data_IF_358733536311
#
_entry.id   IF_358733536311
#
_cell.length_a   1.000
_cell.length_b   1.000
_cell.length_c   1.000
_cell.angle_alpha   90.00
_cell.angle_beta   90.00
_cell.angle_gamma   90.00
#
_symmetry.space_group_name_H-M   'P 1'
#
loop_
_entity.id
_entity.type
_entity.pdbx_description
1 polymer ?
#
# COMPACT_ATOMS: atom_id res chain seq x y z
N UNK A 1 -3.70 21.51 6.39
CA UNK A 1 -2.69 20.40 5.95
C UNK A 1 -2.95 19.87 4.62
N UNK A 2 -1.62 19.89 3.89
CA UNK A 2 -1.54 19.40 2.48
C UNK A 2 -2.41 18.25 2.46
N UNK A 3 -3.30 18.12 1.70
CA UNK A 3 -4.00 16.49 1.35
C UNK A 3 -3.10 16.09 0.61
N UNK A 4 -1.95 16.09 -0.09
CA UNK A 4 -1.20 15.47 -0.32
C UNK A 4 0.58 14.58 0.44
N UNK A 5 -0.04 15.49 1.22
CA UNK A 5 0.65 14.92 2.83
C UNK A 5 -0.19 13.45 3.88
N UNK A 6 -1.21 14.07 3.45
CA UNK A 6 -1.59 12.54 3.80
C UNK A 6 -2.32 11.26 3.15
N UNK A 7 -1.74 11.38 1.89
CA UNK A 7 -1.92 10.38 1.13
C UNK A 7 -0.27 9.38 1.89
N UNK A 8 0.74 10.35 1.49
CA UNK A 8 2.20 9.55 1.45
C UNK A 8 2.14 9.30 2.70
N UNK A 9 1.76 9.75 4.29
CA UNK A 9 1.57 9.17 5.57
C UNK A 9 0.31 7.67 5.17
N UNK A 10 -0.36 7.75 4.63
CA UNK A 10 -1.06 6.65 4.46
C UNK A 10 -0.81 5.46 3.86
N UNK A 11 0.09 5.87 3.08
CA UNK A 11 0.81 5.14 1.88
C UNK A 11 2.41 4.87 3.09
N UNK A 12 2.89 4.96 3.17
CA UNK A 12 3.63 4.80 4.68
C UNK A 12 3.24 3.50 5.46
N UNK A 13 2.26 4.37 6.06
CA UNK A 13 1.45 3.46 7.45
C UNK A 13 1.24 2.03 6.25
N UNK A 14 0.44 2.11 5.36
CA UNK A 14 0.08 0.46 4.40
C UNK A 14 1.52 -0.14 4.42
N UNK A 15 2.61 0.28 3.92
CA UNK A 15 3.94 -0.39 3.90
C UNK A 15 4.40 -0.98 4.93
N UNK A 16 4.38 -0.29 5.62
CA UNK A 16 4.92 -1.04 7.46
C UNK A 16 4.20 -1.82 7.55
N UNK A 17 2.69 -1.19 7.79
CA UNK A 17 1.45 -2.53 7.78
C UNK A 17 1.81 -4.02 7.33
N UNK A 18 2.23 -3.91 5.79
CA UNK A 18 2.24 -5.19 4.93
C UNK A 18 3.72 -5.78 5.36
N UNK A 19 4.82 -5.24 5.72
CA UNK A 19 6.17 -5.63 5.80
C UNK A 19 5.52 -6.15 7.16
N UNK A 20 5.51 -5.70 8.49
CA UNK A 20 5.00 -5.93 9.60
C UNK A 20 4.04 -7.20 9.66
N UNK A 21 2.96 -7.27 8.87
CA UNK A 21 2.02 -8.34 9.19
C UNK A 21 2.95 -9.69 8.06
N UNK A 22 2.63 -9.27 6.49
CA UNK A 22 3.06 -9.96 5.82
C UNK A 22 4.56 -10.86 6.24
N UNK A 23 5.59 -9.75 6.41
CA UNK A 23 6.60 -10.57 6.74
C UNK A 23 7.44 -11.58 7.93
N UNK A 24 6.37 -10.88 9.08
CA UNK A 24 6.31 -11.65 10.00
C UNK A 24 5.67 -12.62 10.28
N UNK A 25 4.57 -12.84 9.50
CA UNK A 25 4.12 -14.03 9.54
C UNK A 25 4.41 -15.03 8.88
N UNK A 26 4.98 -14.59 7.77
CA UNK A 26 6.71 -15.83 7.00
C UNK A 26 7.07 -16.12 7.70
N UNK A 27 8.03 -15.13 8.82
CA UNK A 27 9.08 -15.42 9.57
C UNK A 27 8.48 -16.24 10.53
N UNK A 28 7.15 -16.43 10.67
CA UNK A 28 6.72 -17.01 12.16
C UNK A 28 6.32 -18.42 11.32
N UNK A 29 5.87 -18.47 10.58
CA UNK A 29 5.77 -20.18 9.51
C UNK A 29 6.97 -20.59 9.24
N UNK A 30 8.33 -19.96 9.00
CA UNK A 30 9.26 -20.76 8.61
C UNK A 30 9.82 -21.11 9.96
N UNK A 31 9.76 -20.14 11.43
CA UNK A 31 10.85 -20.81 12.28
C UNK A 31 9.95 -21.97 13.18
N UNK A 32 8.74 -22.22 13.01
CA UNK A 32 7.65 -23.20 13.98
C UNK A 32 7.53 -24.19 13.23
N UNK A 33 7.82 -24.00 12.07
CA UNK A 33 7.11 -25.11 11.18
C UNK A 33 5.70 -26.19 11.61
N UNK A 34 5.41 -25.88 13.15
CA UNK A 34 4.18 -25.88 13.84
C UNK A 34 3.69 -24.77 14.34
N UNK A 35 2.18 -24.82 14.08
CA UNK A 35 1.92 -23.31 14.09
C UNK A 35 1.86 -22.96 15.77
N UNK A 36 1.99 -22.59 16.36
CA UNK A 36 1.74 -22.50 18.15
C UNK A 36 0.32 -21.60 18.44
N UNK A 37 0.07 -20.65 17.55
CA UNK A 37 -1.12 -19.33 17.58
C UNK A 37 -2.21 -19.96 17.67
N UNK A 38 -2.53 -21.42 17.68
CA UNK A 38 -3.82 -22.44 17.19
C UNK A 38 -4.71 -21.30 16.12
N UNK A 39 -5.93 -21.96 15.72
CA UNK A 39 -6.39 -21.84 14.49
C UNK A 39 -7.41 -20.53 14.42
N UNK A 40 -7.56 -20.08 15.29
CA UNK A 40 -7.80 -18.40 15.04
C UNK A 40 -6.45 -17.43 14.68
N UNK A 41 -5.58 -17.65 15.26
CA UNK A 41 -4.28 -16.72 14.97
C UNK A 41 -3.84 -16.79 13.41
N UNK A 42 -4.10 -17.73 13.05
CA UNK A 42 -4.03 -17.96 11.16
C UNK A 42 -5.21 -17.34 10.41
N UNK A 43 -5.99 -17.90 10.50
CA UNK A 43 -7.06 -17.14 10.07
C UNK A 43 -7.46 -15.73 10.11
N UNK A 44 -7.00 -15.27 11.43
CA UNK A 44 -6.75 -13.85 11.66
C UNK A 44 -5.02 -13.09 10.85
N UNK A 45 -4.73 -13.66 11.47
CA UNK A 45 -3.40 -13.33 9.80
C UNK A 45 -3.17 -13.27 8.85
N UNK A 46 -4.24 -14.32 8.27
CA UNK A 46 -4.52 -14.30 6.32
C UNK A 46 -5.58 -13.31 6.22
N UNK A 47 -6.60 -13.10 7.29
CA UNK A 47 -7.46 -11.66 7.04
C UNK A 47 -6.71 -10.50 6.73
N UNK A 48 -5.84 -9.97 7.68
CA UNK A 48 -5.33 -9.06 7.67
C UNK A 48 -3.81 -8.98 7.22
N UNK A 49 -3.31 -10.14 5.89
CA UNK A 49 -2.74 -9.96 4.95
C UNK A 49 -3.11 -9.39 4.14
N UNK A 50 -4.55 -10.13 3.54
CA UNK A 50 -5.59 -9.68 2.82
C UNK A 50 -5.99 -8.68 2.82
N UNK A 51 -6.48 -7.81 4.50
CA UNK A 51 -6.82 -6.61 4.60
C UNK A 51 -5.84 -5.11 3.73
N UNK A 52 -4.44 -5.63 4.19
CA UNK A 52 -3.39 -4.94 3.92
C UNK A 52 -3.05 -4.45 2.62
N UNK A 53 -3.10 -6.01 1.91
CA UNK A 53 -3.12 -5.48 0.16
C UNK A 53 -4.03 -4.74 -0.35
N UNK A 54 -5.41 -5.15 -0.11
CA UNK A 54 -6.37 -3.97 -0.41
C UNK A 54 -6.60 -2.63 -0.30
N UNK A 55 -5.81 -2.02 0.75
CA UNK A 55 -5.58 -1.13 1.38
C UNK A 55 -4.44 -0.45 0.24
N UNK A 56 -3.38 -1.08 0.45
CA UNK A 56 -2.25 -0.67 -0.32
C UNK A 56 -2.51 -0.36 -1.67
N UNK A 57 -3.57 -1.21 -2.71
CA UNK A 57 -3.98 -1.25 -3.91
C UNK A 57 -4.89 0.03 -4.14
N UNK A 58 -5.59 0.15 -3.45
CA UNK A 58 -6.61 1.53 -2.96
C UNK A 58 -5.46 2.65 -2.94
N UNK A 59 -4.95 2.89 -2.33
CA UNK A 59 -3.56 4.03 -1.98
C UNK A 59 -2.78 4.04 -3.17
N UNK A 60 -1.99 3.04 -4.03
CA UNK A 60 -1.58 3.22 -5.39
C UNK A 60 -2.49 3.45 -6.09
N UNK A 61 -3.80 3.28 -6.52
CA UNK A 61 -4.87 3.77 -7.52
C UNK A 61 -4.64 5.39 -7.04
N UNK A 62 -5.19 5.83 -6.09
CA UNK A 62 -5.41 7.14 -5.82
C UNK A 62 -3.81 8.28 -6.25
N UNK A 63 -2.96 7.53 -5.56
CA UNK A 63 -2.02 7.99 -6.74
C UNK A 63 -2.00 8.21 -8.02
N UNK A 64 -1.82 7.29 -8.92
CA UNK A 64 -2.41 7.25 -10.08
C UNK A 64 -3.01 8.13 -10.40
N UNK A 65 -4.20 8.42 -10.09
CA UNK A 65 -5.15 9.19 -10.36
C UNK A 65 -4.95 10.79 -10.15
N UNK A 66 -4.28 11.18 -9.31
CA UNK A 66 -3.54 11.86 -8.78
C UNK A 66 -2.78 12.78 -9.96
N UNK A 67 -1.58 12.25 -10.48
CA UNK A 67 -0.45 12.17 -11.26
C UNK A 67 -1.01 12.21 -12.61
N UNK A 68 -2.22 11.35 -13.27
CA UNK A 68 -2.63 11.72 -14.37
C UNK A 68 -3.60 12.78 -14.71
N UNK A 69 -3.93 13.63 -13.42
CA UNK A 69 -4.77 14.56 -13.35
C UNK A 69 -3.91 15.46 -13.54
N UNK A 70 -2.37 15.71 -13.01
CA UNK A 70 -1.38 16.44 -13.31
C UNK A 70 -0.81 16.59 -14.07
N UNK A 71 -1.04 15.52 -15.24
CA UNK A 71 -0.65 15.21 -16.55
C UNK A 71 -1.18 16.15 -17.27
N UNK A 72 -2.66 15.49 -17.36
CA UNK A 72 -3.74 16.03 -18.06
C UNK A 72 -3.69 17.52 -18.22
N UNK A 73 -3.78 18.05 -16.93
CA UNK A 73 -3.54 19.97 -17.00
C UNK A 73 -2.15 20.55 -17.66
N UNK A 74 -1.46 19.39 -17.52
CA UNK A 74 0.33 19.90 -18.09
C UNK A 74 -0.30 19.61 -20.01
N UNK A 75 -0.93 18.79 -20.03
CA UNK A 75 -0.97 18.36 -21.58
C UNK A 75 -2.22 19.56 -22.48
N UNK A 76 -2.91 20.04 -21.60
CA UNK A 76 -3.70 21.49 -22.12
C UNK A 76 -2.79 22.77 -22.08
N UNK A 77 -1.68 22.62 -21.93
CA UNK A 77 -0.78 23.84 -21.83
C UNK A 77 -0.04 24.13 -22.89
N UNK A 78 0.14 25.11 -24.23
CA UNK A 78 0.97 25.03 -24.94
C UNK A 78 3.09 24.48 -25.03
N UNK A 79 3.28 24.44 -23.76
CA UNK A 79 4.74 24.30 -23.35
C UNK A 79 4.44 23.11 -23.37
N UNK A 80 4.35 22.05 -23.86
CA UNK A 80 4.55 20.22 -23.41
C UNK A 80 5.97 20.36 -23.66
N UNK A 81 5.77 20.47 -25.92
CA UNK A 81 7.01 20.59 -26.89
C UNK A 81 8.64 20.57 -26.09
N UNK A 82 8.35 21.83 -25.36
CA UNK A 82 10.09 21.84 -24.92
C UNK A 82 10.54 21.00 -23.46
N UNK A 83 9.70 19.74 -23.17
CA UNK A 83 10.04 19.25 -21.63
C UNK A 83 10.19 17.76 -22.28
N UNK A 84 10.42 17.36 -23.71
CA UNK A 84 10.40 16.18 -24.60
C UNK A 84 12.12 15.81 -24.52
#
# INVERSE_FOLDING_TARGET
MNSFTLLKFNLAITDFAILLVHALGKLIWLLSYRWLFGDIGCRLYQFLSAFTYYSNSNVVVAIGIDRLKGLNAISTSPNFFLVA
#
